data_IF_612003533063
#
_entry.id   IF_612003533063
#
_cell.length_a   1.000
_cell.length_b   1.000
_cell.length_c   1.000
_cell.angle_alpha   90.00
_cell.angle_beta   90.00
_cell.angle_gamma   90.00
#
_symmetry.space_group_name_H-M   'P 1'
#
loop_
_entity.id
_entity.type
_entity.pdbx_description
1 polymer ?
#
# COMPACT_ATOMS: atom_id res chain seq x y z
N UNK A 1 13.95 -5.41 -7.61
CA UNK A 1 12.82 -6.02 -7.58
C UNK A 1 12.29 -6.04 -6.44
N UNK A 2 10.75 -6.53 -6.75
CA UNK A 2 9.78 -6.39 -5.73
C UNK A 2 9.58 -7.33 -4.95
N UNK A 3 9.43 -7.16 -3.55
CA UNK A 3 9.22 -7.97 -2.45
C UNK A 3 7.66 -8.74 -2.78
N UNK A 4 7.98 -10.14 -2.77
CA UNK A 4 6.51 -10.93 -3.44
C UNK A 4 5.38 -11.10 -2.76
N UNK A 5 6.04 -10.71 -1.47
CA UNK A 5 5.19 -10.92 -0.56
C UNK A 5 4.12 -9.34 -0.47
N UNK A 6 4.78 -8.00 -0.13
CA UNK A 6 4.06 -6.76 -0.22
C UNK A 6 3.12 -6.53 -1.78
N UNK A 7 3.78 -7.21 -2.96
CA UNK A 7 3.07 -7.41 -4.12
C UNK A 7 1.75 -8.25 -3.97
N UNK A 8 2.07 -9.58 -3.38
CA UNK A 8 0.67 -10.41 -3.50
C UNK A 8 -0.64 -9.82 -2.65
N UNK A 9 0.31 -9.06 -1.59
CA UNK A 9 -0.90 -8.14 -0.47
C UNK A 9 -1.75 -6.83 -1.31
N UNK A 10 -0.56 -5.41 -2.19
CA UNK A 10 -1.52 -5.14 -2.78
C UNK A 10 -2.39 -5.96 -3.74
N UNK A 11 -2.38 -7.16 -4.72
CA UNK A 11 -3.47 -8.06 -4.92
C UNK A 11 -4.27 -7.96 -4.64
N UNK A 12 -4.36 -8.17 -3.29
CA UNK A 12 -5.82 -8.95 -2.72
C UNK A 12 -6.29 -7.35 -2.42
N UNK A 13 -5.45 -5.88 -2.23
CA UNK A 13 -6.42 -5.09 -1.88
C UNK A 13 -6.85 -4.64 -3.27
N UNK A 14 -6.59 -5.15 -4.49
CA UNK A 14 -7.17 -4.55 -5.33
C UNK A 14 -8.11 -5.74 -5.50
N UNK A 15 -8.65 -6.92 -6.01
CA UNK A 15 -9.08 -7.62 -5.30
C UNK A 15 -10.43 -6.73 -3.87
N UNK A 16 -11.19 -7.15 -4.73
CA UNK A 16 -12.12 -6.41 -3.79
C UNK A 16 -13.39 -7.90 -3.19
N UNK A 17 -13.81 -8.19 -4.62
CA UNK A 17 -15.05 -9.36 -4.14
C UNK A 17 -14.27 -10.95 -3.50
N UNK A 18 -12.98 -11.00 -3.83
CA UNK A 18 -11.81 -12.17 -3.15
C UNK A 18 -12.57 -13.40 -4.19
N UNK A 19 -12.22 -13.10 -5.82
CA UNK A 19 -12.00 -14.22 -6.44
C UNK A 19 -11.24 -14.35 -7.43
N UNK A 20 -9.59 -13.68 -6.77
CA UNK A 20 -8.62 -13.66 -7.47
C UNK A 20 -7.87 -13.26 -8.56
N UNK A 21 -8.98 -12.26 -9.03
CA UNK A 21 -9.00 -11.57 -10.15
C UNK A 21 -8.89 -10.34 -10.05
N UNK A 22 -8.66 -9.43 -10.91
CA UNK A 22 -8.88 -7.89 -10.87
C UNK A 22 -9.82 -7.35 -11.78
N UNK A 23 -10.95 -7.03 -11.40
CA UNK A 23 -11.66 -7.03 -12.47
C UNK A 23 -11.57 -5.80 -13.29
N UNK A 24 -12.67 -5.35 -13.90
CA UNK A 24 -12.10 -3.64 -15.06
C UNK A 24 -12.55 -2.78 -13.61
N UNK A 25 -13.19 -2.73 -13.28
CA UNK A 25 -14.00 -2.24 -11.70
C UNK A 25 -12.71 -1.40 -10.85
N UNK A 26 -12.24 -2.93 -10.23
CA UNK A 26 -11.26 -3.06 -9.27
C UNK A 26 -9.80 -2.24 -10.19
N UNK A 27 -9.72 -2.75 -11.31
CA UNK A 27 -8.63 -2.11 -11.92
C UNK A 27 -8.95 -0.34 -11.94
N UNK A 28 -9.41 0.10 -12.33
CA UNK A 28 -9.74 1.23 -12.31
C UNK A 28 -9.92 2.04 -10.72
N UNK A 29 -10.24 1.53 -10.07
CA UNK A 29 -10.55 1.41 -8.34
C UNK A 29 -9.11 2.33 -8.01
N UNK A 30 -8.19 0.84 -7.97
CA UNK A 30 -6.70 0.81 -7.55
C UNK A 30 -6.32 1.72 -8.52
N UNK A 31 -6.04 2.08 -10.07
CA UNK A 31 -5.34 2.72 -10.14
C UNK A 31 -5.77 4.07 -10.04
N UNK A 32 -7.16 4.50 -9.86
CA UNK A 32 -7.48 5.70 -9.43
C UNK A 32 -5.93 6.18 -8.26
N UNK A 33 -6.72 5.46 -7.02
CA UNK A 33 -5.60 5.61 -5.85
C UNK A 33 -3.93 5.95 -6.26
N UNK A 34 -3.97 4.98 -6.94
CA UNK A 34 -2.51 4.80 -6.78
C UNK A 34 -1.87 5.80 -7.84
N UNK A 35 -2.51 6.42 -8.58
CA UNK A 35 -1.79 7.70 -9.57
C UNK A 35 -2.07 9.26 -9.22
N UNK A 36 -3.73 9.09 -8.19
CA UNK A 36 -4.12 10.44 -7.87
C UNK A 36 -4.61 10.44 -7.11
N UNK A 37 -4.67 9.20 -5.82
CA UNK A 37 -5.06 9.44 -4.62
C UNK A 37 -4.48 10.17 -3.78
N UNK A 38 -5.68 10.59 -2.96
CA UNK A 38 -5.34 11.63 -1.78
C UNK A 38 -3.99 11.70 -0.65
N UNK A 39 -3.78 11.74 -0.33
CA UNK A 39 -2.98 11.75 1.25
C UNK A 39 -4.18 10.30 2.17
N UNK A 40 -5.26 10.34 2.45
CA UNK A 40 -5.95 9.90 3.14
C UNK A 40 -6.21 8.80 2.18
N UNK A 41 -6.51 8.39 1.02
CA UNK A 41 -6.78 7.28 -0.12
C UNK A 41 -5.92 6.31 -0.07
N UNK A 42 -4.30 6.99 -0.27
CA UNK A 42 -2.99 5.97 0.15
C UNK A 42 -2.99 5.65 1.31
N UNK A 43 -3.23 6.31 2.21
CA UNK A 43 -3.42 6.14 3.67
C UNK A 43 -3.72 4.83 4.10
N UNK A 44 -5.35 5.10 3.80
CA UNK A 44 -6.19 3.80 4.06
C UNK A 44 -5.95 2.79 3.23
N UNK A 45 -5.52 2.93 1.85
CA UNK A 45 -4.95 2.17 0.98
C UNK A 45 -3.60 0.99 1.49
N UNK A 46 -2.62 1.81 2.13
CA UNK A 46 -1.27 0.83 2.83
C UNK A 46 -1.46 0.25 3.79
N UNK A 47 -2.57 1.02 4.56
CA UNK A 47 -2.95 -0.01 5.98
C UNK A 47 -3.71 -1.38 5.64
N UNK A 48 -4.24 -1.28 4.06
CA UNK A 48 -4.99 -2.43 3.75
C UNK A 48 -4.15 -3.28 3.46
N UNK A 49 -3.30 -2.79 3.12
CA UNK A 49 -1.98 -3.75 2.30
C UNK A 49 -1.49 -4.45 3.51
N UNK A 50 -1.19 -3.88 4.81
CA UNK A 50 -0.66 -3.92 5.84
C UNK A 50 -1.56 -4.88 6.98
N UNK A 51 -2.49 -4.89 6.99
CA UNK A 51 -3.15 -5.74 7.88
C UNK A 51 -3.64 -6.68 7.29
N UNK A 52 -3.65 -7.00 5.89
CA UNK A 52 -4.54 -8.15 5.24
C UNK A 52 -4.93 -9.39 5.96
N UNK A 53 -5.91 -9.78 5.75
CA UNK A 53 -6.46 -11.05 6.52
C UNK A 53 -7.39 -10.63 8.13
N UNK A 54 -8.22 -10.89 8.40
CA UNK A 54 -8.99 -11.59 9.46
C UNK A 54 -9.09 -10.88 10.55
N UNK A 55 -8.58 -9.67 10.91
CA UNK A 55 -8.59 -8.79 12.59
C UNK A 55 -9.20 -7.33 12.46
N UNK A 56 -8.72 -6.72 11.04
CA UNK A 56 -8.71 -5.21 11.03
C UNK A 56 -7.63 -4.30 11.78
N UNK A 57 -6.48 -5.03 12.66
CA UNK A 57 -5.42 -4.66 12.92
C UNK A 57 -4.25 -4.79 12.42
N UNK A 58 -3.17 -4.50 12.10
CA UNK A 58 -1.25 -4.93 12.04
C UNK A 58 -1.22 -5.57 13.28
N UNK A 59 -0.83 -6.99 13.40
CA UNK A 59 -0.33 -7.40 14.62
C UNK A 59 0.63 -7.48 14.76
N UNK A 60 1.42 -7.70 15.62
CA UNK A 60 2.81 -8.04 15.67
C UNK A 60 3.54 -8.93 14.84
N UNK A 61 3.51 -9.87 14.67
CA UNK A 61 3.65 -10.76 13.82
C UNK A 61 3.74 -10.54 12.10
N UNK A 62 2.65 -9.83 12.32
CA UNK A 62 2.31 -9.50 10.73
C UNK A 62 3.43 -7.70 10.34
N UNK A 63 3.90 -7.29 11.13
CA UNK A 63 4.81 -6.54 11.37
C UNK A 63 6.21 -6.91 11.10
N UNK A 64 6.74 -8.21 12.17
CA UNK A 64 7.69 -8.87 11.56
C UNK A 64 7.84 -9.66 10.11
N UNK A 65 6.79 -10.47 9.65
CA UNK A 65 7.05 -10.83 8.38
C UNK A 65 6.87 -10.23 7.19
N UNK A 66 6.19 -8.43 7.21
CA UNK A 66 6.79 -7.85 6.81
C UNK A 66 8.04 -7.24 6.18
N UNK A 67 8.67 -6.87 7.67
CA UNK A 67 9.97 -6.20 7.62
C UNK A 67 11.03 -7.19 7.36
N UNK A 68 11.12 -8.75 8.12
CA UNK A 68 11.74 -9.61 7.13
C UNK A 68 11.86 -9.62 5.65
N UNK A 69 10.82 -9.54 5.04
CA UNK A 69 10.15 -10.07 3.72
C UNK A 69 11.16 -8.65 2.99
N UNK A 70 11.02 -7.48 3.27
CA UNK A 70 11.21 -6.05 3.00
C UNK A 70 13.03 -6.08 2.99
N UNK A 71 13.51 -6.15 4.16
CA UNK A 71 14.94 -6.02 4.42
C UNK A 71 15.85 -6.88 3.88
N UNK A 72 15.27 -8.17 3.94
CA UNK A 72 16.12 -9.59 3.80
C UNK A 72 15.90 -10.50 2.61
N UNK A 73 16.18 -9.96 1.34
CA UNK A 73 16.02 -10.83 0.16
C UNK A 73 17.25 -11.77 0.36
N UNK A 74 18.34 -11.64 0.87
CA UNK A 74 18.99 -12.22 0.31
C UNK A 74 20.59 -12.64 1.42
N UNK A 75 19.93 -12.59 2.67
CA UNK A 75 21.37 -12.90 3.94
C UNK A 75 20.73 -13.58 4.72
N UNK A 76 22.27 -14.71 5.47
CA UNK A 76 21.87 -15.60 6.25
C UNK A 76 20.69 -15.31 7.46
N UNK A 77 20.18 -17.05 7.78
CA UNK A 77 18.39 -16.41 8.23
C UNK A 77 18.88 -16.31 9.59
N UNK A 78 19.86 -16.56 10.43
CA UNK A 78 19.90 -16.28 11.76
C UNK A 78 20.85 -14.88 12.56
N UNK A 79 21.35 -14.35 11.49
CA UNK A 79 21.62 -13.23 12.39
C UNK A 79 20.72 -11.62 12.28
N UNK A 80 20.32 -11.72 11.54
CA UNK A 80 19.21 -10.91 11.13
C UNK A 80 17.83 -10.41 12.10
N UNK A 81 17.40 -11.81 12.52
CA UNK A 81 16.23 -11.79 13.31
C UNK A 81 15.79 -10.96 14.66
N UNK A 82 17.08 -10.76 15.48
CA UNK A 82 16.90 -9.90 16.72
C UNK A 82 17.15 -8.39 15.99
N UNK A 83 17.38 -7.76 15.46
CA UNK A 83 17.29 -6.54 14.27
C UNK A 83 15.79 -6.37 14.01
N UNK A 84 15.18 -7.07 13.42
CA UNK A 84 13.85 -7.32 12.74
C UNK A 84 12.50 -7.19 14.47
N UNK A 85 12.94 -7.89 15.26
CA UNK A 85 12.29 -7.89 16.35
C UNK A 85 12.77 -6.74 16.88
N UNK A 86 13.45 -5.59 17.01
CA UNK A 86 13.81 -4.61 17.64
C UNK A 86 13.38 -3.12 16.45
N UNK A 87 13.30 -3.70 15.88
CA UNK A 87 12.30 -2.98 14.46
C UNK A 87 10.81 -2.85 15.15
N UNK A 88 10.05 -4.27 15.13
CA UNK A 88 9.06 -4.38 15.35
C UNK A 88 8.45 -3.38 16.84
N UNK A 89 9.17 -3.45 17.45
CA UNK A 89 9.67 -2.80 19.05
C UNK A 89 9.45 -1.49 19.00
N UNK A 90 10.19 -1.12 18.04
CA UNK A 90 10.60 0.61 18.06
C UNK A 90 9.25 1.13 16.42
N UNK A 91 8.42 -0.03 16.28
CA UNK A 91 7.08 0.26 15.14
C UNK A 91 6.12 0.54 16.42
N UNK A 92 6.00 -0.50 17.07
CA UNK A 92 4.98 -0.51 18.25
C UNK A 92 5.01 0.30 18.85
N UNK A 93 5.59 0.75 19.54
CA UNK A 93 6.51 1.98 20.40
C UNK A 93 6.17 3.57 20.01
N UNK A 94 6.14 3.58 18.47
CA UNK A 94 5.97 4.63 17.63
C UNK A 94 4.80 5.06 16.95
N UNK A 95 3.92 3.82 17.22
CA UNK A 95 2.41 3.76 16.33
C UNK A 95 0.95 3.10 16.99
N UNK A 96 1.59 2.06 17.77
CA UNK A 96 0.42 1.96 19.18
C UNK A 96 0.08 2.86 20.27
N UNK A 97 -0.87 3.68 20.03
CA UNK A 97 -1.38 4.25 21.08
C UNK A 97 -2.26 4.16 22.45
N UNK A 98 -2.71 2.97 21.96
CA UNK A 98 -3.73 2.92 23.21
C UNK A 98 -2.45 1.48 23.85
N UNK A 99 -1.86 0.66 23.19
CA UNK A 99 -0.93 0.00 24.27
C UNK A 99 -1.55 -1.30 24.19
N UNK A 100 -2.15 -1.63 23.34
CA UNK A 100 -3.06 -3.11 22.91
C UNK A 100 -2.44 -3.92 22.24
N UNK A 101 -0.68 -3.88 21.58
CA UNK A 101 0.06 -4.77 20.88
C UNK A 101 -0.11 -5.10 19.46
N UNK A 102 -0.80 -4.13 19.42
CA UNK A 102 -1.36 -4.41 17.72
C UNK A 102 -1.82 -2.72 17.14
N UNK A 103 -1.79 -2.82 16.30
CA UNK A 103 -1.63 -1.00 14.84
C UNK A 103 -3.05 -1.17 14.46
N UNK A 104 -3.81 -0.06 15.02
CA UNK A 104 -5.84 -0.08 14.52
C UNK A 104 -5.29 1.10 13.66
N UNK A 105 -6.41 1.35 12.91
CA UNK A 105 -6.34 2.30 11.64
C UNK A 105 -6.39 3.73 12.40
N UNK A 106 -6.61 4.10 13.60
CA UNK A 106 -6.42 5.31 14.27
C UNK A 106 -5.28 5.55 14.73
N UNK A 107 -4.83 4.36 15.47
CA UNK A 107 -3.07 4.64 15.23
C UNK A 107 -2.20 4.70 14.44
N UNK A 108 -2.31 3.69 13.18
CA UNK A 108 -2.12 4.46 12.23
C UNK A 108 -1.95 5.55 11.39
N UNK A 109 -3.40 6.19 11.36
CA UNK A 109 -3.80 7.78 11.19
C UNK A 109 -2.98 8.26 11.99
N UNK A 110 -2.99 8.61 13.06
CA UNK A 110 -2.16 9.12 14.36
C UNK A 110 -1.07 9.61 13.93
N UNK A 111 -0.06 8.25 13.81
CA UNK A 111 1.23 8.22 13.79
C UNK A 111 1.74 8.81 12.31
N UNK A 112 0.90 8.09 11.10
CA UNK A 112 1.55 9.15 9.87
C UNK A 112 0.73 10.46 9.61
N UNK A 113 0.20 10.67 10.04
CA UNK A 113 -0.12 11.96 10.22
C UNK A 113 1.07 13.40 10.76
N UNK A 114 1.56 12.89 11.83
CA UNK A 114 2.49 12.87 12.78
C UNK A 114 4.11 13.08 11.75
N UNK A 115 3.89 12.09 11.13
CA UNK A 115 5.39 11.58 10.60
C UNK A 115 5.10 10.93 9.74
N UNK A 116 4.82 11.33 8.19
CA UNK A 116 4.56 10.54 7.15
C UNK A 116 5.61 10.03 6.40
N UNK A 117 6.66 9.85 6.57
CA UNK A 117 7.66 8.90 6.34
C UNK A 117 6.92 7.20 6.57
N UNK A 118 5.83 7.60 8.04
CA UNK A 118 5.55 6.24 8.26
C UNK A 118 4.88 5.63 7.23
N UNK A 119 4.03 6.14 6.63
CA UNK A 119 3.33 5.57 5.73
C UNK A 119 3.52 4.23 4.73
N UNK A 120 4.58 4.21 4.77
CA UNK A 120 5.48 3.11 3.98
C UNK A 120 6.33 2.53 4.96
N UNK A 121 6.05 2.30 6.10
CA UNK A 121 7.01 2.15 7.28
C UNK A 121 7.05 0.37 7.33
N UNK A 122 6.90 -0.21 6.56
CA UNK A 122 7.03 -1.72 6.60
C UNK A 122 7.28 -2.26 5.03
N UNK A 123 7.68 -1.53 4.24
CA UNK A 123 7.91 -1.58 2.68
C UNK A 123 7.05 -0.75 2.34
N UNK A 124 7.51 -0.52 0.77
CA UNK A 124 6.58 0.19 -0.40
C UNK A 124 5.85 -0.71 -0.64
N UNK A 125 4.51 0.53 -0.91
CA UNK A 125 3.35 0.04 -1.17
C UNK A 125 2.85 0.67 -2.13
N UNK A 126 3.15 1.78 -2.59
CA UNK A 126 2.64 2.44 -3.58
C UNK A 126 3.42 3.03 -4.51
N UNK A 127 3.69 3.08 -6.26
CA UNK A 127 4.03 3.31 -7.42
C UNK A 127 4.73 4.44 -6.78
N UNK A 128 6.08 5.06 -7.12
CA UNK A 128 6.98 5.84 -6.96
C UNK A 128 6.16 7.18 -8.25
N UNK A 129 6.55 8.25 -7.75
CA UNK A 129 6.06 9.45 -8.51
C UNK A 129 6.25 9.33 -10.15
N UNK A 130 7.68 8.69 -10.17
CA UNK A 130 8.90 8.61 -11.77
C UNK A 130 7.66 7.46 -12.58
N UNK A 131 7.60 6.25 -11.95
CA UNK A 131 6.24 4.96 -12.32
C UNK A 131 5.30 6.28 -12.62
N UNK A 132 4.51 6.92 -11.69
CA UNK A 132 3.39 7.05 -12.19
C UNK A 132 2.89 8.19 -13.35
N UNK A 133 4.18 8.99 -13.78
CA UNK A 133 4.40 9.94 -14.38
C UNK A 133 4.31 8.38 -15.88
N UNK A 134 5.27 7.63 -15.67
CA UNK A 134 5.74 7.11 -16.63
C UNK A 134 4.24 6.29 -17.65
N UNK A 135 3.57 5.47 -16.37
CA UNK A 135 2.68 5.41 -17.11
C UNK A 135 1.61 5.94 -17.11
N UNK A 136 1.71 7.52 -16.67
CA UNK A 136 0.39 8.03 -17.55
C UNK A 136 0.59 8.99 -18.42
N UNK A 137 1.78 9.23 -18.74
CA UNK A 137 1.88 9.03 -20.38
C UNK A 137 2.27 8.51 -21.47
N UNK A 138 2.25 7.33 -21.09
CA UNK A 138 1.78 5.91 -21.87
C UNK A 138 0.48 5.48 -22.02
N UNK A 139 -0.62 5.64 -21.29
CA UNK A 139 -1.64 5.61 -20.93
C UNK A 139 -2.64 6.64 -21.60
N UNK A 140 -1.98 7.81 -21.12
CA UNK A 140 -3.40 8.70 -21.90
C UNK A 140 -2.83 9.95 -22.38
N UNK A 141 -1.69 9.76 -22.84
CA UNK A 141 -1.28 10.43 -24.35
C UNK A 141 -1.75 10.78 -25.59
N UNK A 142 -3.40 9.78 -25.66
CA UNK A 142 -3.62 9.64 -27.14
C UNK A 142 -4.70 10.17 -26.78
N UNK A 143 -5.06 10.05 -26.08
CA UNK A 143 -6.37 11.63 -25.24
C UNK A 143 -6.66 12.66 -25.29
N UNK A 144 -6.25 13.29 -26.16
CA UNK A 144 -6.46 14.93 -26.06
C UNK A 144 -8.31 15.16 -25.55
N UNK A 145 -8.62 16.19 -24.67
CA UNK A 145 -10.12 16.29 -24.61
C UNK A 145 -10.48 16.62 -25.83
N UNK A 146 -9.87 16.87 -26.93
CA UNK A 146 -10.51 17.38 -28.55
C UNK A 146 -11.40 16.43 -29.36
N UNK A 147 -11.13 15.39 -28.65
CA UNK A 147 -11.90 14.12 -29.15
C UNK A 147 -13.49 14.37 -28.73
N UNK A 148 -14.38 14.75 -27.68
CA UNK A 148 -15.48 14.82 -27.33
C UNK A 148 -15.69 16.19 -27.81
N UNK A 149 -15.79 16.46 -28.65
CA UNK A 149 -16.35 18.18 -28.75
C UNK A 149 -17.16 17.93 -30.55
N UNK A 150 -17.15 16.64 -31.12
CA UNK A 150 -18.07 16.67 -32.29
C UNK A 150 -18.43 15.36 -32.18
N UNK A 151 -19.64 15.74 -31.02
CA UNK A 151 -21.16 14.19 -31.66
C UNK A 151 -22.25 14.95 -32.74
N UNK A 152 -22.07 15.49 -33.87
CA UNK A 152 -23.13 15.44 -34.34
C UNK A 152 -24.85 14.94 -34.36
N UNK A 153 -25.02 14.27 -33.02
CA UNK A 153 -26.66 14.10 -33.01
C UNK A 153 -27.39 14.18 -31.77
N UNK A 154 -26.65 15.97 -31.56
CA UNK A 154 -27.54 16.47 -30.62
C UNK A 154 -27.98 17.51 -31.09
N UNK A 155 -28.86 17.84 -32.35
CA UNK A 155 -29.92 18.68 -32.93
C UNK A 155 -31.19 17.84 -33.48
#
# INVERSE_FOLDING_TARGET
MTNDVLMNRVFFVFDKDGDSHVNLQEWIKGLAVFLRGTFEEKMRFCFEVYYLSGDAYISREKIFDMLKSSLFHNSPEEENEEGIKDLVEISLKKMDYDNDGKISFEDFEKAVRKDGLLLEAFGPCLPDAKTCFHFEALVFKNNSPASFEHNPLNT
#
